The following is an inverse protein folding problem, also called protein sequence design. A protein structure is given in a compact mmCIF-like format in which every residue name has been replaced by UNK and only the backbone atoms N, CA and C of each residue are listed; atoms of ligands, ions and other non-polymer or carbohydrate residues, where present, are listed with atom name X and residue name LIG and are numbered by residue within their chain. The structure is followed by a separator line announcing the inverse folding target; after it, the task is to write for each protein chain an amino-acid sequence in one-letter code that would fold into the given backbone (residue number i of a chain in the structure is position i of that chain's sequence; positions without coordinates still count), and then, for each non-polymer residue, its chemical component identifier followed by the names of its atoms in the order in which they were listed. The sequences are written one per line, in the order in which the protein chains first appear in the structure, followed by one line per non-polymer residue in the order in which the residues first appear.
data_IF_830309401845
#
_entry.id   IF_830309401845
#
_cell.length_a   1.000
_cell.length_b   1.000
_cell.length_c   1.000
_cell.angle_alpha   90.00
_cell.angle_beta   90.00
_cell.angle_gamma   90.00
#
_symmetry.space_group_name_H-M   'P 1'
#
loop_
_entity.id
_entity.type
_entity.pdbx_description
1 polymer ?
#
# COMPACT_ATOMS: atom_id res chain seq x y z
N UNK A 1 -2.94 8.79 -13.18
CA UNK A 1 -1.67 7.93 -12.73
C UNK A 1 -0.73 9.28 -12.06
N UNK A 2 -0.10 8.82 -11.13
CA UNK A 2 0.40 9.63 -10.00
C UNK A 2 2.14 8.76 -10.63
N UNK A 3 3.22 9.58 -9.83
CA UNK A 3 4.45 9.53 -10.18
C UNK A 3 5.30 9.96 -8.90
N UNK A 4 6.19 9.32 -8.35
CA UNK A 4 7.05 9.31 -7.41
C UNK A 4 8.27 9.33 -8.09
N UNK A 5 9.90 9.83 -7.24
CA UNK A 5 10.99 9.40 -6.82
C UNK A 5 11.13 8.32 -5.69
N UNK A 6 10.99 7.49 -5.92
CA UNK A 6 11.81 6.25 -4.47
C UNK A 6 12.88 6.87 -3.96
N UNK A 7 12.36 7.20 -2.85
CA UNK A 7 13.13 7.54 -1.26
C UNK A 7 14.22 6.54 -1.58
N UNK A 8 14.14 5.33 -1.38
CA UNK A 8 15.23 4.51 -1.27
C UNK A 8 16.26 3.99 -2.36
N UNK A 9 15.85 3.92 -3.53
CA UNK A 9 16.72 4.03 -4.70
C UNK A 9 16.87 4.58 -5.66
N UNK A 10 15.82 5.60 -5.58
CA UNK A 10 16.32 6.97 -6.36
C UNK A 10 15.46 7.13 -7.50
N UNK A 11 14.91 5.87 -8.28
CA UNK A 11 14.60 5.51 -9.66
C UNK A 11 13.13 6.00 -9.42
N UNK A 12 12.53 6.48 -11.06
CA UNK A 12 11.46 6.99 -11.10
C UNK A 12 9.89 6.02 -11.16
N UNK A 13 9.05 5.86 -10.23
CA UNK A 13 8.20 5.08 -10.05
C UNK A 13 6.89 5.78 -10.85
N UNK A 14 5.96 4.41 -11.74
CA UNK A 14 4.61 5.34 -11.54
C UNK A 14 3.60 4.20 -11.26
N UNK A 15 2.68 4.66 -11.21
CA UNK A 15 1.60 4.08 -10.16
C UNK A 15 -0.05 4.82 -10.67
N UNK A 16 -1.24 3.57 -10.96
CA UNK A 16 -1.93 3.81 -10.96
C UNK A 16 -2.78 3.78 -10.12
N UNK A 17 -3.40 4.64 -9.83
CA UNK A 17 -4.48 4.81 -8.93
C UNK A 17 -6.11 4.86 -8.92
N UNK A 18 -6.21 3.77 -7.86
CA UNK A 18 -7.86 3.93 -7.78
C UNK A 18 -8.19 5.06 -6.81
N UNK A 19 -8.99 6.17 -7.18
CA UNK A 19 -9.21 7.12 -6.57
C UNK A 19 -11.16 7.05 -6.30
N UNK A 20 -11.41 5.82 -6.89
CA UNK A 20 -12.71 5.92 -6.50
C UNK A 20 -13.75 5.80 -5.41
N UNK A 21 -12.93 5.97 -4.76
CA UNK A 21 -13.05 6.67 -2.73
C UNK A 21 -12.52 7.82 -2.30
N UNK A 22 -13.47 8.42 -1.36
CA UNK A 22 -12.71 10.33 -1.49
C UNK A 22 -11.84 9.75 -0.26
N UNK A 23 -10.50 10.68 -0.60
CA UNK A 23 -9.13 10.44 1.12
C UNK A 23 -9.83 11.21 1.96
N UNK A 24 -9.28 10.45 2.91
CA UNK A 24 -9.54 10.86 4.45
C UNK A 24 -8.24 11.63 4.44
N UNK A 25 -8.84 13.18 5.07
CA UNK A 25 -7.75 14.06 5.05
C UNK A 25 -7.15 14.73 4.44
N UNK A 26 -8.12 14.77 2.84
CA UNK A 26 -7.34 15.00 1.83
C UNK A 26 -6.01 14.33 1.07
N UNK A 27 -5.67 13.33 1.35
CA UNK A 27 -4.58 12.64 0.79
C UNK A 27 -4.77 11.15 0.94
N UNK A 28 -4.91 10.57 -0.32
CA UNK A 28 -4.75 8.85 -0.65
C UNK A 28 -3.63 8.63 0.26
N UNK A 29 -3.83 7.87 1.07
CA UNK A 29 -2.72 6.60 1.61
C UNK A 29 -2.50 5.23 0.78
N UNK A 30 -1.44 5.33 0.29
CA UNK A 30 -0.96 4.11 -0.32
C UNK A 30 0.20 3.52 -0.12
N UNK A 31 0.37 2.03 -0.17
CA UNK A 31 1.37 1.38 0.17
C UNK A 31 2.11 0.81 -1.24
N UNK A 32 3.18 0.89 -1.66
CA UNK A 32 3.47 0.85 -2.99
C UNK A 32 4.62 -0.15 -2.70
N UNK A 33 4.89 -1.39 -3.50
CA UNK A 33 5.81 -2.41 -3.23
C UNK A 33 6.66 -1.93 -4.90
N UNK A 34 7.94 -1.71 -4.52
CA UNK A 34 9.02 -0.71 -5.53
C UNK A 34 10.35 -2.23 -5.29
N UNK A 35 10.48 -3.46 -6.18
CA UNK A 35 11.22 -4.34 -6.04
C UNK A 35 11.27 -4.65 -4.80
N UNK A 36 12.12 -4.66 -4.21
CA UNK A 36 12.46 -5.12 -2.98
C UNK A 36 12.19 -4.17 -1.35
N UNK A 37 11.66 -3.70 -1.94
CA UNK A 37 11.20 -2.38 -0.65
C UNK A 37 9.74 -1.44 -0.96
N UNK A 38 9.25 -1.52 0.33
CA UNK A 38 7.89 -0.57 0.45
C UNK A 38 7.90 0.73 0.49
N UNK A 39 7.04 1.58 -0.04
CA UNK A 39 7.17 3.09 0.17
C UNK A 39 5.90 3.13 0.44
N UNK A 40 5.40 3.98 1.22
CA UNK A 40 4.11 4.54 1.74
C UNK A 40 4.15 5.88 1.19
N UNK A 41 2.97 6.29 0.07
CA UNK A 41 2.84 7.55 -0.66
C UNK A 41 1.70 8.04 -0.18
N UNK A 42 1.47 9.68 0.32
CA UNK A 42 0.59 10.29 0.11
C UNK A 42 0.41 11.05 -1.04
N UNK A 43 -1.04 11.38 -1.37
CA UNK A 43 -1.28 11.93 -2.88
C UNK A 43 -2.46 12.73 -2.48
N UNK A 44 -2.23 13.77 -3.31
CA UNK A 44 -3.64 14.42 -3.43
C UNK A 44 -4.59 14.40 -4.18
N UNK A 45 -5.99 15.07 -4.36
CA UNK A 45 -7.20 14.70 -5.15
C UNK A 45 -6.64 14.92 -6.12
N UNK A 46 -6.27 15.85 -7.10
CA UNK A 46 -5.18 15.96 -8.36
C UNK A 46 -4.62 14.90 -8.45
N UNK A 47 -4.04 13.69 -8.01
CA UNK A 47 -2.80 12.90 -8.11
C UNK A 47 -1.83 13.19 -8.24
N UNK A 48 -1.19 14.35 -7.29
CA UNK A 48 0.15 14.79 -7.32
C UNK A 48 0.56 14.26 -5.70
N UNK A 49 1.74 13.25 -5.98
CA UNK A 49 2.50 13.06 -5.11
C UNK A 49 2.75 13.79 -3.88
N UNK A 50 2.57 14.04 -2.92
CA UNK A 50 2.69 15.16 -1.79
C UNK A 50 4.30 14.84 -0.83
N UNK A 51 4.39 13.13 -0.59
CA UNK A 51 4.93 12.75 0.09
C UNK A 51 5.13 11.42 -0.28
N UNK A 52 6.52 10.66 -0.13
CA UNK A 52 7.15 9.35 -0.20
C UNK A 52 7.95 8.93 1.34
N UNK A 53 7.62 7.78 1.81
CA UNK A 53 8.66 7.53 2.88
C UNK A 53 8.90 6.09 2.58
N UNK A 54 9.97 5.53 3.13
CA UNK A 54 10.19 3.91 3.24
C UNK A 54 9.64 3.26 4.43
N UNK A 55 8.98 1.58 3.73
CA UNK A 55 8.63 1.37 5.03
C UNK A 55 9.43 0.14 5.85
N UNK A 56 10.02 0.20 6.62
CA UNK A 56 11.07 -0.41 7.10
C UNK A 56 10.44 -1.66 7.58
N UNK A 57 9.41 -2.37 7.81
CA UNK A 57 8.76 -3.47 8.36
C UNK A 57 8.34 -4.46 7.36
N UNK A 58 8.38 -3.77 6.12
CA UNK A 58 7.77 -5.14 5.17
C UNK A 58 8.87 -5.58 4.56
N UNK A 59 8.83 -6.95 4.61
CA UNK A 59 9.49 -8.09 4.40
C UNK A 59 8.90 -8.27 2.63
N UNK A 60 9.92 -8.44 1.42
CA UNK A 60 9.72 -8.24 0.35
C UNK A 60 9.89 -9.65 -0.62
N UNK A 61 8.83 -10.17 -0.82
CA UNK A 61 9.32 -11.71 -1.32
C UNK A 61 8.60 -11.74 -2.40
N UNK A 62 9.36 -12.13 -3.58
CA UNK A 62 9.35 -12.52 -4.72
C UNK A 62 8.95 -14.12 -5.17
N UNK A 63 7.82 -14.26 -6.01
CA UNK A 63 6.88 -13.37 -6.15
C UNK A 63 5.78 -13.09 -4.76
N UNK A 64 5.30 -11.68 -5.00
CA UNK A 64 4.82 -11.08 -3.74
C UNK A 64 3.43 -12.15 -3.45
N UNK A 65 3.93 -12.59 -2.03
CA UNK A 65 2.66 -13.79 -1.64
C UNK A 65 1.21 -12.77 -1.65
N UNK A 66 1.17 -11.26 -1.55
CA UNK A 66 -0.24 -10.98 -1.42
C UNK A 66 0.16 -9.30 -1.58
N UNK A 67 -1.22 -8.43 -1.46
CA UNK A 67 -1.64 -6.95 -1.87
C UNK A 67 -2.68 -6.57 -0.94
N UNK A 68 -1.84 -5.38 -0.17
CA UNK A 68 -2.81 -4.91 1.34
C UNK A 68 -2.96 -3.64 0.73
N UNK A 69 -4.59 -3.67 0.51
CA UNK A 69 -5.25 -1.99 0.47
C UNK A 69 -5.72 -1.83 1.90
N UNK A 70 -5.59 -0.69 2.23
CA UNK A 70 -6.12 0.18 3.75
C UNK A 70 -7.25 0.91 3.68
N UNK A 71 -8.23 1.06 3.72
CA UNK A 71 -8.92 1.76 4.25
C UNK A 71 -9.54 2.25 5.28
N UNK A 72 -10.31 3.13 5.54
CA UNK A 72 -10.93 4.04 6.69
C UNK A 72 -11.54 2.84 8.22
N UNK A 73 -12.23 1.95 7.50
CA UNK A 73 -13.37 0.86 8.26
C UNK A 73 -12.74 -0.67 7.73
N UNK A 74 -11.31 -1.01 7.36
CA UNK A 74 -10.99 -2.18 6.56
C UNK A 74 -9.37 -2.07 6.08
N UNK A 75 -8.73 -3.34 6.13
CA UNK A 75 -7.82 -3.21 5.06
C UNK A 75 -8.38 -4.62 3.93
N UNK A 76 -7.73 -4.55 2.97
CA UNK A 76 -8.07 -5.71 2.23
C UNK A 76 -7.07 -6.43 1.50
N UNK A 77 -6.42 -7.96 2.12
CA UNK A 77 -5.53 -8.02 1.65
C UNK A 77 -5.63 -9.38 0.28
N UNK A 78 -4.81 -9.58 -1.06
CA UNK A 78 -5.50 -9.98 -2.03
C UNK A 78 -4.25 -11.01 -2.13
N UNK A 79 -4.01 -12.26 -2.02
CA UNK A 79 -3.04 -13.31 -2.66
C UNK A 79 -3.06 -13.23 -4.29
N UNK A 80 -2.04 -13.83 -4.03
CA UNK A 80 -1.06 -14.42 -5.24
C UNK A 80 -2.65 -15.08 -6.45
N UNK A 81 -3.48 -15.52 -6.43
CA UNK A 81 -4.47 -15.97 -6.53
C UNK A 81 -5.63 -15.36 -6.80
N UNK A 82 -5.50 -14.04 -6.35
CA UNK A 82 -6.57 -12.76 -6.60
C UNK A 82 -7.50 -13.04 -5.60
N UNK A 83 -7.30 -14.23 -4.60
CA UNK A 83 -8.84 -14.13 -3.25
C UNK A 83 -8.39 -12.85 -2.22
N UNK A 84 -9.88 -11.98 -2.12
CA UNK A 84 -9.50 -11.28 -1.03
C UNK A 84 -10.21 -11.47 0.37
N UNK A 85 -9.24 -11.48 1.17
CA UNK A 85 -9.61 -11.35 2.69
C UNK A 85 -9.99 -9.61 2.76
N UNK A 86 -10.85 -9.76 3.34
CA UNK A 86 -11.43 -8.07 4.59
C UNK A 86 -11.47 -8.42 5.48
N UNK A 87 -10.74 -7.72 6.20
CA UNK A 87 -10.00 -7.40 7.75
C UNK A 87 -10.34 -6.02 8.45
N UNK A 88 -11.22 -6.61 9.21
CA UNK A 88 -11.98 -4.98 10.47
C UNK A 88 -11.07 -4.45 10.94
N UNK A 89 -11.50 -3.06 11.62
CA UNK A 89 -10.08 -2.29 12.45
C UNK A 89 -9.76 -3.58 13.68
N UNK A 90 -10.65 -4.77 14.04
CA UNK A 90 -10.46 -5.21 15.41
C UNK A 90 -10.11 -6.63 14.98
N UNK A 91 -10.01 -7.15 13.70
CA UNK A 91 -9.56 -8.67 13.02
C UNK A 91 -7.85 -8.22 12.35
N UNK A 92 -7.61 -6.99 12.46
CA UNK A 92 -6.06 -6.43 11.32
C UNK A 92 -4.75 -6.89 12.66
N UNK A 93 -5.40 -6.60 13.44
CA UNK A 93 -3.68 -7.13 15.07
C UNK A 93 -3.77 -9.03 14.60
N UNK A 94 -4.80 -9.43 14.29
CA UNK A 94 -4.57 -10.57 14.70
C UNK A 94 -3.99 -11.86 13.26
N UNK A 95 -4.99 -11.43 12.19
CA UNK A 95 -4.04 -11.84 11.20
C UNK A 95 -3.01 -11.46 10.31
N UNK A 96 -2.67 -10.55 10.99
CA UNK A 96 -1.06 -9.50 10.85
C UNK A 96 0.08 -11.11 11.57
N UNK A 97 -0.45 -11.11 12.71
CA UNK A 97 -0.07 -12.20 13.70
C UNK A 97 -0.22 -13.96 13.06
N UNK A 98 -0.62 -14.23 12.44
CA UNK A 98 -0.82 -15.04 11.86
C UNK A 98 -0.73 -15.39 10.58
N UNK A 99 -0.25 -14.60 10.07
CA UNK A 99 0.64 -14.48 8.77
C UNK A 99 2.17 -14.43 9.34
N UNK A 100 2.90 -13.54 10.09
CA UNK A 100 4.05 -13.50 10.37
C UNK A 100 4.47 -14.37 11.07
N UNK A 101 4.08 -15.93 11.26
CA UNK A 101 4.55 -17.38 12.11
C UNK A 101 5.33 -17.65 11.32
#
# INVERSE_FOLDING_TARGET
MATFRCPICGREVKIELRIDKEPVGGLHEVLVQHESHYVKVYIDRQGVVRRAFPVEHFTSVDPPLYTVYIFEDRAEIVDGRGHVYVVEPNQLAEVVKKLAG
#
